data_IF_906107486646
#
_entry.id   IF_906107486646
#
_cell.length_a   1.000
_cell.length_b   1.000
_cell.length_c   1.000
_cell.angle_alpha   90.00
_cell.angle_beta   90.00
_cell.angle_gamma   90.00
#
_symmetry.space_group_name_H-M   'P 1'
#
loop_
_entity.id
_entity.type
_entity.pdbx_description
1 polymer ?
#
# COMPACT_ATOMS: atom_id res chain seq x y z
N UNK A 1 17.02 7.16 0.23
CA UNK A 1 15.79 6.86 0.90
C UNK A 1 16.06 6.15 2.78
N UNK A 2 17.24 4.60 2.39
CA UNK A 2 17.53 3.94 4.13
C UNK A 2 17.97 5.29 5.00
N UNK A 3 18.86 6.11 5.12
CA UNK A 3 19.32 7.29 5.69
C UNK A 3 17.97 8.01 6.83
N UNK A 4 17.01 8.52 5.51
CA UNK A 4 15.81 9.23 5.93
C UNK A 4 14.96 8.07 7.19
N UNK A 5 14.63 7.16 6.42
CA UNK A 5 14.01 6.12 6.98
C UNK A 5 14.88 5.61 8.59
N UNK A 6 15.88 5.40 8.61
CA UNK A 6 16.60 5.11 9.95
C UNK A 6 16.44 6.93 10.80
N UNK A 7 16.28 7.48 10.31
CA UNK A 7 16.25 9.18 11.07
C UNK A 7 14.78 9.28 12.00
N UNK A 8 13.75 9.12 10.91
CA UNK A 8 12.66 9.13 10.77
C UNK A 8 11.80 7.44 12.16
N UNK A 9 12.97 6.45 11.99
CA UNK A 9 12.26 5.27 12.93
C UNK A 9 12.93 5.87 14.57
N UNK A 10 13.82 6.38 14.39
CA UNK A 10 14.40 7.40 15.45
C UNK A 10 13.95 8.20 16.70
N UNK A 11 13.26 8.63 15.29
CA UNK A 11 12.40 9.96 16.04
C UNK A 11 10.56 9.67 15.99
N UNK A 12 9.91 8.97 15.28
CA UNK A 12 8.32 8.30 15.58
C UNK A 12 8.85 6.96 16.38
N UNK A 13 9.39 6.29 16.49
CA UNK A 13 9.53 4.78 17.39
C UNK A 13 8.37 3.91 17.11
N UNK A 14 8.03 3.30 16.06
CA UNK A 14 7.28 2.80 15.29
C UNK A 14 7.20 1.04 16.10
N UNK A 15 7.98 0.64 17.12
CA UNK A 15 8.29 -0.34 17.71
C UNK A 15 7.82 -0.08 19.22
N UNK A 16 7.72 1.50 19.19
CA UNK A 16 7.21 1.55 20.61
C UNK A 16 5.49 1.58 20.75
N UNK A 17 4.88 1.77 19.90
CA UNK A 17 3.50 1.57 19.45
C UNK A 17 2.85 0.86 20.12
N UNK A 18 1.87 0.91 20.93
CA UNK A 18 1.11 -0.23 21.79
C UNK A 18 -0.16 -0.43 21.36
N UNK A 19 -1.23 -0.74 21.16
CA UNK A 19 -2.47 -0.85 21.20
C UNK A 19 -3.39 0.13 22.18
N UNK A 20 -2.79 0.66 23.02
CA UNK A 20 -3.97 1.68 23.66
C UNK A 20 -3.79 2.54 23.24
N UNK A 21 -2.37 2.94 22.55
CA UNK A 21 -1.77 4.52 21.99
C UNK A 21 -3.20 4.34 21.03
N UNK A 22 -3.12 3.32 20.13
CA UNK A 22 -4.37 3.44 18.86
C UNK A 22 -5.88 2.86 19.17
N UNK A 23 -6.17 2.62 20.11
CA UNK A 23 -7.20 2.23 20.64
C UNK A 23 -8.73 2.61 20.14
N UNK A 24 -8.88 3.72 20.13
CA UNK A 24 -9.11 4.81 19.84
C UNK A 24 -9.60 4.95 18.00
N UNK A 25 -8.82 4.99 17.55
CA UNK A 25 -8.57 4.71 15.81
C UNK A 25 -9.02 3.60 15.28
N UNK A 26 -8.98 2.24 16.27
CA UNK A 26 -9.37 1.02 15.60
C UNK A 26 -10.54 0.64 15.77
N UNK A 27 -11.22 1.50 16.75
CA UNK A 27 -12.69 1.41 17.53
C UNK A 27 -13.71 0.49 15.91
N UNK A 28 -13.65 1.35 15.38
CA UNK A 28 -14.18 0.82 13.66
C UNK A 28 -13.87 0.13 12.85
N UNK A 29 -12.64 -0.40 13.09
CA UNK A 29 -12.09 -1.15 12.31
C UNK A 29 -11.81 -0.85 10.75
N UNK A 30 -11.44 0.85 10.86
CA UNK A 30 -11.07 1.40 9.34
C UNK A 30 -9.98 1.48 8.77
N UNK A 31 -8.71 0.77 9.68
CA UNK A 31 -7.85 0.02 8.83
C UNK A 31 -7.48 -0.88 10.16
N UNK A 32 -6.89 -2.42 9.50
CA UNK A 32 -6.85 -3.37 10.09
C UNK A 32 -5.98 -4.35 10.00
N UNK A 33 -5.84 -5.79 10.64
CA UNK A 33 -4.89 -6.73 10.03
C UNK A 33 -5.93 -7.67 9.82
N UNK A 34 -6.50 -8.80 8.81
CA UNK A 34 -7.17 -9.89 9.06
C UNK A 34 -6.11 -10.95 9.53
N UNK A 35 -7.21 -11.95 10.22
CA UNK A 35 -6.85 -12.73 10.81
C UNK A 35 -6.46 -14.28 9.59
N UNK A 36 -6.52 -14.09 8.45
CA UNK A 36 -6.39 -14.65 7.48
C UNK A 36 -5.13 -14.45 6.57
N UNK A 37 -4.62 -15.19 5.82
CA UNK A 37 -3.39 -15.18 4.79
C UNK A 37 -4.52 -15.30 3.49
N UNK A 38 -3.87 -14.55 2.44
CA UNK A 38 -3.99 -14.72 0.92
C UNK A 38 -3.08 -16.39 0.82
N UNK A 39 -3.94 -17.23 -0.15
CA UNK A 39 -2.96 -18.47 -0.87
C UNK A 39 -2.01 -18.48 -0.88
N UNK A 40 -1.24 -17.59 -0.80
CA UNK A 40 0.64 -16.66 -1.22
C UNK A 40 1.12 -17.09 0.04
N UNK A 41 0.42 -17.30 1.19
CA UNK A 41 0.78 -16.56 2.37
C UNK A 41 0.92 -15.30 2.86
N UNK A 42 0.66 -14.47 1.69
CA UNK A 42 1.06 -12.97 2.18
C UNK A 42 0.11 -12.33 3.42
N UNK A 43 0.34 -11.80 4.80
CA UNK A 43 -0.62 -10.87 5.35
C UNK A 43 -1.43 -10.10 4.18
N UNK A 44 -2.93 -10.20 4.96
CA UNK A 44 -3.83 -8.91 4.47
C UNK A 44 -4.59 -7.64 5.27
N UNK A 45 -3.88 -6.68 4.94
CA UNK A 45 -4.36 -5.98 5.71
C UNK A 45 -5.64 -4.85 5.01
N UNK A 46 -6.63 -4.53 5.55
CA UNK A 46 -7.53 -4.20 5.13
C UNK A 46 -8.03 -3.02 5.54
N UNK A 47 -8.37 -1.84 4.58
CA UNK A 47 -8.44 -0.54 5.02
C UNK A 47 -10.32 -0.34 4.11
N UNK A 48 -10.99 0.29 5.09
CA UNK A 48 -11.87 0.67 5.11
C UNK A 48 -12.58 2.10 5.17
N UNK A 49 -12.55 2.70 4.45
CA UNK A 49 -12.36 4.21 4.40
C UNK A 49 -13.71 4.99 4.83
N UNK A 50 -14.83 4.14 4.57
CA UNK A 50 -16.11 4.83 5.25
C UNK A 50 -16.42 4.57 6.94
N UNK A 51 -15.50 3.85 7.29
CA UNK A 51 -15.49 3.69 8.38
C UNK A 51 -14.54 4.30 9.69
N UNK A 52 -14.46 5.69 8.65
CA UNK A 52 -13.55 6.95 9.68
C UNK A 52 -14.44 7.34 10.97
N UNK A 53 -13.59 7.61 11.70
CA UNK A 53 -14.04 7.39 13.28
C UNK A 53 -13.56 9.25 13.76
N UNK A 54 -12.33 9.46 13.02
CA UNK A 54 -11.12 10.44 14.46
C UNK A 54 -11.26 11.47 12.83
N UNK A 55 -10.85 12.36 13.49
CA UNK A 55 -10.04 13.65 12.74
C UNK A 55 -8.66 13.92 12.70
N UNK A 56 -7.82 13.45 13.96
CA UNK A 56 -6.46 13.78 13.90
C UNK A 56 -5.62 12.96 12.91
N UNK A 57 -4.87 13.46 11.88
CA UNK A 57 -4.12 12.88 11.28
C UNK A 57 -3.22 11.81 11.86
N UNK A 58 -2.24 12.80 13.13
CA UNK A 58 -1.39 12.53 13.60
C UNK A 58 -2.19 10.65 14.45
N UNK A 59 -2.98 10.91 14.46
CA UNK A 59 -3.69 9.70 15.50
C UNK A 59 -3.45 8.33 14.38
N UNK A 60 -4.58 8.81 12.94
CA UNK A 60 -4.57 8.12 11.83
C UNK A 60 -3.02 7.58 11.64
N UNK A 61 -1.68 8.07 11.20
CA UNK A 61 -0.64 7.79 10.88
C UNK A 61 -0.39 6.83 11.74
N UNK A 62 -0.07 7.35 13.30
CA UNK A 62 0.23 6.10 14.23
C UNK A 62 -0.59 5.03 13.99
N UNK A 63 -2.16 5.04 13.91
CA UNK A 63 -3.01 3.82 13.48
C UNK A 63 -1.89 2.93 12.73
N UNK A 64 -2.07 3.47 11.53
CA UNK A 64 -1.49 3.05 9.78
C UNK A 64 -0.17 2.01 10.16
N UNK A 65 0.74 2.92 10.87
CA UNK A 65 2.16 2.20 11.03
C UNK A 65 1.90 1.00 12.11
N UNK A 66 1.28 1.34 12.92
CA UNK A 66 1.05 -0.21 14.34
C UNK A 66 0.49 -0.99 12.97
N UNK A 67 -0.38 -0.97 12.81
CA UNK A 67 -1.08 -1.82 11.30
C UNK A 67 -0.16 -3.11 10.67
N UNK A 68 0.71 -1.46 9.83
CA UNK A 68 1.94 -2.02 9.18
C UNK A 68 3.29 -2.74 10.19
N UNK A 69 3.31 -2.63 11.05
CA UNK A 69 4.58 -3.30 11.62
C UNK A 69 4.33 -4.30 12.12
N UNK A 70 2.97 -4.61 12.71
CA UNK A 70 1.77 -5.64 12.77
C UNK A 70 2.24 -6.56 11.86
N UNK A 71 1.49 -6.19 10.46
CA UNK A 71 1.64 -6.91 9.43
C UNK A 71 3.21 -7.65 8.71
N UNK A 72 4.04 -7.08 9.02
CA UNK A 72 5.40 -7.21 8.62
C UNK A 72 6.01 -8.26 9.50
N UNK A 73 5.38 -8.36 10.64
CA UNK A 73 6.21 -9.48 11.85
C UNK A 73 5.73 -10.51 11.63
N UNK A 74 4.21 -9.85 11.02
CA UNK A 74 3.37 -11.68 10.51
C UNK A 74 3.94 -12.28 9.40
N UNK A 75 4.49 -12.09 8.47
CA UNK A 75 5.19 -12.25 7.28
C UNK A 75 5.89 -13.73 7.49
N UNK A 76 5.44 -14.79 6.43
CA UNK A 76 6.01 -15.71 5.83
C UNK A 76 8.19 -15.15 5.95
N UNK A 77 8.94 -16.01 6.39
CA UNK A 77 10.56 -15.20 6.30
C UNK A 77 10.43 -15.25 4.70
N UNK A 78 9.80 -15.49 3.94
CA UNK A 78 10.27 -15.42 2.72
C UNK A 78 9.36 -14.36 1.24
N UNK A 79 8.69 -13.89 2.40
CA UNK A 79 7.37 -12.93 2.03
C UNK A 79 8.01 -11.16 2.66
N UNK A 80 8.05 -10.50 1.63
CA UNK A 80 8.36 -9.02 1.96
C UNK A 80 6.68 -7.68 1.63
N UNK A 81 5.58 -8.30 0.92
CA UNK A 81 4.81 -7.77 0.50
C UNK A 81 3.43 -8.71 1.13
N UNK A 82 2.53 -7.66 1.48
CA UNK A 82 1.15 -7.88 1.81
C UNK A 82 0.32 -7.52 0.42
N UNK A 83 -1.07 -8.06 1.05
CA UNK A 83 -2.77 -7.57 0.31
C UNK A 83 -3.03 -6.33 1.06
N UNK A 84 -3.33 -5.83 -0.02
CA UNK A 84 -3.97 -4.40 0.53
C UNK A 84 -5.69 -4.87 -0.08
N UNK A 85 -6.61 -4.91 0.71
CA UNK A 85 -7.87 -4.85 0.70
C UNK A 85 -9.04 -3.63 1.06
N UNK A 86 -8.97 -3.33 -0.22
CA UNK A 86 -9.86 -1.66 0.46
C UNK A 86 -11.39 -1.94 0.01
N UNK A 87 -12.13 -1.77 0.86
CA UNK A 87 -13.86 -1.54 1.08
C UNK A 87 -14.31 -0.47 0.77
N UNK A 88 -14.87 -0.19 0.43
CA UNK A 88 -15.40 1.10 0.20
C UNK A 88 -16.80 1.15 0.59
N UNK A 89 -17.57 -0.26 1.69
CA UNK A 89 -18.51 -0.07 2.09
C UNK A 89 -18.78 1.57 2.78
N UNK A 90 -19.70 2.44 3.07
CA UNK A 90 -19.93 3.52 3.57
C UNK A 90 -19.26 4.86 2.83
N UNK A 91 -18.29 4.39 2.27
CA UNK A 91 -17.75 5.71 1.22
C UNK A 91 -18.18 6.57 0.91
N UNK A 92 -18.05 7.99 0.94
CA UNK A 92 -18.52 9.12 1.03
C UNK A 92 -17.45 10.31 0.37
N UNK A 93 -17.58 11.20 -0.36
CA UNK A 93 -16.18 12.05 -0.42
C UNK A 93 -15.89 12.49 0.60
N UNK A 94 -16.61 12.42 1.80
CA UNK A 94 -15.79 13.72 3.09
C UNK A 94 -15.49 12.24 4.10
N UNK A 95 -15.01 11.11 3.84
CA UNK A 95 -14.76 9.97 4.60
C UNK A 95 -13.30 10.48 4.26
N UNK A 96 -12.24 10.62 3.78
CA UNK A 96 -11.09 11.07 3.49
C UNK A 96 -10.36 12.44 3.29
N UNK A 97 -9.76 13.31 4.05
CA UNK A 97 -8.96 14.40 4.06
C UNK A 97 -7.89 14.25 2.77
N UNK A 98 -7.83 15.25 1.37
CA UNK A 98 -6.92 15.39 1.10
C UNK A 98 -5.41 15.35 1.65
N UNK A 99 -5.50 15.89 3.27
CA UNK A 99 -4.46 16.15 4.00
C UNK A 99 -3.96 14.74 4.67
N UNK A 100 -4.80 13.97 4.85
CA UNK A 100 -4.64 12.54 5.35
C UNK A 100 -4.05 11.45 4.48
N UNK A 101 -4.70 11.55 3.17
CA UNK A 101 -4.54 10.87 1.88
C UNK A 101 -2.88 11.02 1.77
N UNK A 102 -2.39 12.41 1.53
CA UNK A 102 -0.75 12.64 1.17
C UNK A 102 -0.10 12.10 2.12
N UNK A 103 -0.40 12.59 3.79
CA UNK A 103 0.56 11.85 4.79
C UNK A 103 0.63 10.53 4.63
N UNK A 104 -0.55 9.65 4.49
CA UNK A 104 -0.43 8.45 4.50
C UNK A 104 0.53 7.67 3.28
N UNK A 105 0.21 8.68 2.19
CA UNK A 105 1.27 8.02 0.80
C UNK A 105 2.37 8.43 0.97
N UNK A 106 2.98 9.66 1.75
CA UNK A 106 4.19 9.92 2.35
C UNK A 106 4.69 9.13 2.87
N UNK A 107 4.24 8.65 3.74
CA UNK A 107 4.93 7.45 4.78
C UNK A 107 4.81 6.10 3.94
N UNK A 108 3.87 5.94 3.61
CA UNK A 108 3.56 4.24 2.58
C UNK A 108 5.40 4.34 1.91
N UNK A 109 5.41 5.29 1.03
CA UNK A 109 6.43 5.79 -0.19
C UNK A 109 8.09 5.52 0.63
N UNK A 110 7.89 6.39 1.49
CA UNK A 110 9.19 7.04 2.09
C UNK A 110 9.87 5.63 3.25
N UNK A 111 8.96 5.50 3.85
CA UNK A 111 9.22 5.11 5.21
C UNK A 111 8.95 3.02 4.92
N UNK A 112 7.95 2.61 3.93
CA UNK A 112 7.61 1.57 4.00
C UNK A 112 7.73 1.15 2.04
N UNK A 113 8.96 1.31 1.61
CA UNK A 113 8.74 1.22 0.43
C UNK A 113 8.53 -0.65 -0.44
N UNK A 114 7.96 -0.83 -1.31
CA UNK A 114 7.82 -2.47 -2.02
C UNK A 114 7.19 -2.89 -0.80
N UNK A 115 6.15 -2.81 -0.25
CA UNK A 115 4.69 -3.31 0.64
C UNK A 115 4.15 -4.00 0.14
N UNK A 116 3.56 -3.25 -0.82
CA UNK A 116 2.56 -3.58 -1.62
C UNK A 116 2.57 -5.15 -2.83
N UNK A 117 1.70 -5.95 -2.66
CA UNK A 117 2.25 -7.67 -3.47
C UNK A 117 1.06 -7.43 -4.14
N UNK A 118 -0.32 -7.31 -3.51
CA UNK A 118 -1.47 -6.99 -4.26
C UNK A 118 -2.55 -5.87 -3.20
N UNK A 119 -3.19 -4.71 -4.72
CA UNK A 119 -3.96 -3.74 -4.16
C UNK A 119 -4.93 -4.67 -4.91
N UNK A 120 -6.35 -4.19 -3.95
CA UNK A 120 -7.89 -4.85 -4.30
C UNK A 120 -8.56 -3.92 -3.74
N UNK A 121 -9.29 -3.28 -4.76
CA UNK A 121 -10.66 -1.99 -4.86
C UNK A 121 -11.87 -2.60 -4.77
N UNK A 122 -12.25 -3.21 -3.64
CA UNK A 122 -13.47 -3.95 -3.26
C UNK A 122 -15.09 -3.05 -3.63
N UNK A 123 -15.49 -3.33 -4.53
CA UNK A 123 -16.79 -2.18 -4.75
C UNK A 123 -16.42 -0.61 -5.15
N UNK A 124 -15.31 -0.32 -5.58
CA UNK A 124 -15.04 1.42 -5.85
C UNK A 124 -16.51 1.76 -6.22
N UNK A 125 -16.83 3.22 -6.29
CA UNK A 125 -17.50 3.89 -7.15
C UNK A 125 -16.56 4.40 -8.32
N UNK A 126 -17.90 3.95 -9.18
CA UNK A 126 -17.47 3.56 -10.54
C UNK A 126 -16.51 5.41 -11.09
N UNK A 127 -16.41 6.09 -10.65
CA UNK A 127 -15.50 7.14 -10.51
C UNK A 127 -14.24 7.30 -10.56
N UNK A 128 -13.71 5.86 -9.75
CA UNK A 128 -12.09 5.51 -9.18
C UNK A 128 -11.35 5.00 -10.99
N UNK A 129 -12.81 4.35 -11.56
CA UNK A 129 -12.16 3.45 -12.38
C UNK A 129 -11.67 4.72 -13.55
N UNK A 130 -12.62 5.85 -14.17
CA UNK A 130 -12.16 6.58 -14.62
C UNK A 130 -11.11 7.59 -14.21
N UNK A 131 -10.80 7.84 -13.02
CA UNK A 131 -9.70 8.45 -12.82
C UNK A 131 -8.41 7.60 -12.63
N UNK A 132 -8.62 6.38 -12.47
CA UNK A 132 -7.24 5.13 -12.32
C UNK A 132 -6.79 4.95 -14.23
N UNK A 133 -7.89 5.41 -14.98
CA UNK A 133 -7.40 4.62 -16.29
C UNK A 133 -6.60 6.83 -16.55
N UNK A 134 -7.31 7.61 -15.81
CA UNK A 134 -6.56 8.76 -16.20
C UNK A 134 -4.75 9.04 -15.42
N UNK A 135 -4.75 8.02 -14.10
CA UNK A 135 -3.61 8.52 -13.49
C UNK A 135 -2.46 7.66 -13.74
N UNK A 136 -3.48 6.48 -14.54
CA UNK A 136 -2.50 5.16 -14.80
C UNK A 136 -0.89 5.59 -15.69
N UNK A 137 -0.76 6.40 -16.84
CA UNK A 137 0.16 6.56 -17.80
C UNK A 137 1.26 7.66 -16.62
N UNK A 138 1.40 8.39 -15.08
CA UNK A 138 2.10 8.17 -14.08
C UNK A 138 2.45 7.51 -13.11
N UNK A 139 2.10 6.52 -13.01
CA UNK A 139 2.41 5.23 -12.16
C UNK A 139 3.73 4.35 -12.66
N UNK A 140 4.24 4.21 -11.96
CA UNK A 140 5.35 3.29 -13.02
C UNK A 140 4.69 1.44 -13.20
N UNK A 141 5.28 1.03 -14.30
CA UNK A 141 4.25 -0.20 -15.05
C UNK A 141 3.75 -1.41 -14.22
N UNK A 142 4.96 -1.67 -13.20
CA UNK A 142 4.81 -2.47 -11.70
C UNK A 142 3.79 -2.29 -10.66
N UNK A 143 3.69 -0.92 -10.56
CA UNK A 143 2.51 -0.63 -9.38
C UNK A 143 1.16 -0.56 -9.89
N UNK A 144 1.03 -0.24 -11.24
CA UNK A 144 -0.18 -0.59 -11.42
C UNK A 144 -0.91 -2.16 -12.05
N UNK A 145 0.20 -2.47 -12.14
CA UNK A 145 -0.38 -4.27 -11.65
C UNK A 145 -0.39 -4.97 -11.28
N UNK A 146 -0.05 -4.61 -9.74
CA UNK A 146 -0.86 -4.89 -8.50
C UNK A 146 -2.34 -4.71 -8.17
N UNK A 147 -2.10 -3.74 -8.79
CA UNK A 147 -3.93 -3.09 -8.34
C UNK A 147 -4.87 -3.74 -9.06
N UNK A 148 -5.89 -4.23 -8.17
CA UNK A 148 -7.27 -4.68 -9.18
C UNK A 148 -8.44 -4.16 -8.58
N UNK A 149 -9.83 -4.32 -9.68
CA UNK A 149 -11.14 -3.74 -9.39
C UNK A 149 -11.68 -4.90 -9.17
N UNK A 150 -12.66 -4.54 -8.14
CA UNK A 150 -13.18 -6.09 -7.83
C UNK A 150 -14.67 -5.71 -7.31
N UNK A 151 -15.62 -6.50 -8.25
CA UNK A 151 -17.16 -5.74 -7.95
C UNK A 151 -17.69 -7.52 -7.81
N UNK A 152 -18.69 -6.96 -6.46
CA UNK A 152 -19.05 -8.24 -6.02
C UNK A 152 -20.43 -8.90 -7.12
N UNK A 153 -20.85 -8.18 -7.81
CA UNK A 153 -21.57 -9.10 -8.97
C UNK A 153 -20.68 -9.23 -10.17
N UNK A 154 -19.75 -8.74 -10.51
CA UNK A 154 -18.81 -9.48 -11.69
C UNK A 154 -17.80 -11.08 -11.66
N UNK A 155 -18.36 -11.66 -12.58
CA UNK A 155 -17.92 -13.30 -12.66
C UNK A 155 -16.35 -13.33 -12.38
N UNK A 156 -15.71 -12.33 -13.24
CA UNK A 156 -14.49 -12.07 -13.44
C UNK A 156 -13.64 -11.90 -11.94
N UNK A 157 -14.17 -10.63 -11.18
CA UNK A 157 -13.84 -10.42 -9.67
C UNK A 157 -14.01 -11.38 -8.95
N UNK A 158 -15.40 -11.88 -8.87
CA UNK A 158 -15.57 -13.45 -8.29
C UNK A 158 -14.34 -14.46 -8.45
N UNK A 159 -13.70 -14.85 -9.53
CA UNK A 159 -13.35 -15.55 -9.80
C UNK A 159 -11.74 -15.39 -9.57
N UNK A 160 -11.67 -13.91 -9.49
CA UNK A 160 -9.98 -13.45 -8.82
C UNK A 160 -10.00 -13.62 -7.71
N UNK A 161 -10.90 -13.78 -6.68
CA UNK A 161 -11.32 -13.25 -5.26
C UNK A 161 -10.85 -14.92 -5.11
N UNK A 162 -11.51 -15.71 -5.77
CA UNK A 162 -11.46 -17.46 -5.35
C UNK A 162 -10.08 -17.63 -5.66
N UNK A 163 -9.39 -16.97 -6.72
CA UNK A 163 -8.08 -17.43 -6.91
C UNK A 163 -7.01 -16.87 -6.12
N UNK A 164 -7.12 -15.82 -5.02
CA UNK A 164 -6.18 -15.19 -4.26
C UNK A 164 -6.51 -15.88 -3.30
N UNK A 165 -7.79 -15.62 -2.66
CA UNK A 165 -8.29 -15.97 -0.98
C UNK A 165 -9.05 -17.45 -0.76
N UNK A 166 -8.57 -18.11 0.19
CA UNK A 166 -9.51 -19.05 0.74
C UNK A 166 -10.88 -18.81 1.24
N UNK A 167 -11.99 -19.08 0.30
CA UNK A 167 -13.72 -18.14 0.47
C UNK A 167 -13.93 -18.52 2.09
N UNK A 168 -13.86 -19.84 2.47
CA UNK A 168 -13.77 -19.91 3.99
C UNK A 168 -13.75 -19.46 5.05
N UNK A 169 -12.62 -19.03 4.75
CA UNK A 169 -11.68 -17.44 5.50
C UNK A 169 -12.29 -16.30 5.80
N UNK A 170 -12.26 -15.95 4.17
CA UNK A 170 -12.37 -14.65 3.38
C UNK A 170 -13.74 -13.70 4.24
N UNK A 171 -13.78 -12.90 4.62
CA UNK A 171 -15.49 -12.09 5.16
C UNK A 171 -15.96 -11.82 3.91
N UNK A 172 -17.24 -11.61 4.52
CA UNK A 172 -18.29 -11.95 3.21
C UNK A 172 -18.43 -11.12 3.51
N UNK A 173 -18.19 -10.07 3.48
CA UNK A 173 -18.23 -8.12 3.23
C UNK A 173 -17.08 -8.11 1.99
N UNK A 174 -16.39 -9.78 1.77
CA UNK A 174 -15.09 -9.67 0.17
C UNK A 174 -16.36 -10.85 -0.67
N UNK A 175 -17.12 -11.42 -0.02
CA UNK A 175 -18.22 -12.31 -1.06
C UNK A 175 -17.34 -13.73 -0.34
N UNK A 176 -16.86 -13.83 0.63
CA UNK A 176 -16.10 -15.03 1.43
C UNK A 176 -17.47 -15.84 2.37
N UNK A 177 -17.21 -16.80 2.74
CA UNK A 177 -18.30 -17.92 3.43
C UNK A 177 -17.88 -17.44 4.86
N UNK A 178 -16.84 -16.20 5.41
CA UNK A 178 -16.82 -16.08 7.02
C UNK A 178 -17.82 -15.02 7.35
N UNK A 179 -18.58 -15.35 8.23
CA UNK A 179 -19.42 -14.12 8.70
C UNK A 179 -19.46 -13.55 9.98
N UNK A 180 -18.32 -13.90 10.53
CA UNK A 180 -17.56 -13.51 12.14
C UNK A 180 -17.14 -11.82 11.78
N UNK A 181 -16.79 -11.28 10.56
CA UNK A 181 -17.00 -9.97 10.23
C UNK A 181 -15.73 -9.31 11.10
N UNK A 182 -15.79 -7.92 11.04
CA UNK A 182 -14.61 -7.22 12.21
C UNK A 182 -15.15 -6.90 13.84
N UNK A 183 -14.46 -7.36 14.96
CA UNK A 183 -15.24 -7.39 16.20
C UNK A 183 -14.00 -6.78 16.78
N UNK A 184 -14.19 -5.36 17.21
CA UNK A 184 -13.39 -5.00 17.89
C UNK A 184 -12.64 -5.36 19.39
N UNK A 185 -13.29 -6.28 19.93
CA UNK A 185 -12.98 -6.82 21.59
C UNK A 185 -11.93 -7.64 21.28
N UNK A 186 -12.36 -8.53 20.15
CA UNK A 186 -11.74 -9.91 19.84
C UNK A 186 -9.91 -9.54 19.55
N UNK A 187 -10.54 -8.41 17.94
CA UNK A 187 -9.15 -7.95 17.52
C UNK A 187 -8.28 -6.95 18.87
N UNK A 188 -8.57 -6.16 19.79
CA UNK A 188 -8.21 -5.60 20.88
C UNK A 188 -7.28 -6.65 21.58
N UNK A 189 -7.73 -7.77 22.14
CA UNK A 189 -7.64 -8.69 22.47
C UNK A 189 -5.91 -9.31 21.94
N UNK A 190 -6.20 -9.70 20.66
CA UNK A 190 -5.66 -10.39 19.61
C UNK A 190 -4.10 -9.31 19.25
N UNK A 191 -4.36 -7.81 19.31
CA UNK A 191 -3.60 -7.08 19.47
C UNK A 191 -2.64 -6.90 20.50
N UNK A 192 -3.23 -7.10 21.75
CA UNK A 192 -2.71 -7.18 22.88
C UNK A 192 -1.40 -8.00 23.15
N UNK A 193 -1.89 -9.34 23.02
CA UNK A 193 -1.32 -10.33 22.70
C UNK A 193 0.37 -10.54 21.67
N UNK A 194 -0.17 -9.66 20.64
CA UNK A 194 0.85 -9.42 19.74
C UNK A 194 1.82 -8.23 20.25
N UNK A 195 1.70 -7.67 20.95
CA UNK A 195 2.55 -6.38 21.71
C UNK A 195 2.97 -7.08 23.00
N UNK A 196 2.42 -8.09 23.66
CA UNK A 196 3.22 -8.70 24.57
C UNK A 196 4.28 -9.59 23.92
N UNK A 197 4.02 -10.45 23.38
CA UNK A 197 5.05 -10.96 22.30
C UNK A 197 6.62 -10.59 21.79
N UNK A 198 5.77 -9.22 21.33
CA UNK A 198 7.33 -8.25 20.96
C UNK A 198 7.58 -7.95 21.85
N UNK A 199 6.99 -7.39 23.02
CA UNK A 199 8.01 -6.74 24.17
C UNK A 199 8.79 -7.92 24.82
N UNK A 200 7.95 -9.36 24.86
CA UNK A 200 9.09 -10.61 25.51
C UNK A 200 10.26 -10.85 24.55
N UNK A 201 9.90 -11.11 23.15
CA UNK A 201 11.39 -10.80 21.87
C UNK A 201 12.20 -10.02 22.35
N UNK A 202 11.99 -8.61 22.53
CA UNK A 202 13.02 -7.73 22.58
C UNK A 202 13.78 -7.52 23.77
N UNK A 203 13.11 -8.65 24.70
CA UNK A 203 14.14 -8.35 26.23
C UNK A 203 14.65 -9.81 26.55
N UNK A 204 14.03 -10.54 25.80
CA UNK A 204 15.16 -12.09 25.46
C UNK A 204 16.12 -12.04 24.59
N UNK A 205 16.28 -10.89 23.94
CA UNK A 205 17.43 -11.01 23.17
C UNK A 205 18.70 -10.75 23.28
N UNK A 206 19.02 -10.96 25.19
CA UNK A 206 20.30 -11.55 25.72
C UNK A 206 20.72 -12.64 26.02
N UNK A 207 19.79 -13.74 25.73
CA UNK A 207 20.46 -15.01 25.50
C UNK A 207 19.50 -16.03 24.84
N UNK A 208 20.17 -16.33 23.21
CA UNK A 208 20.09 -17.94 23.12
C UNK A 208 21.16 -17.33 21.12
N UNK A 209 21.77 -18.53 20.78
CA UNK A 209 22.75 -18.08 19.87
C UNK A 209 21.85 -18.59 18.36
N UNK A 210 22.24 -17.97 17.55
CA UNK A 210 21.94 -18.33 15.92
C UNK A 210 22.35 -19.08 15.39
N UNK A 211 22.01 -20.27 14.17
CA UNK A 211 22.23 -21.26 13.90
C UNK A 211 23.39 -21.29 13.13
N UNK A 212 24.72 -21.40 12.96
CA UNK A 212 25.58 -21.49 12.16
C UNK A 212 25.64 -21.66 11.17
N UNK A 213 25.65 -21.21 9.85
CA UNK A 213 25.42 -21.21 8.61
C UNK A 213 27.05 -21.05 8.17
N UNK A 214 27.73 -22.19 8.25
CA UNK A 214 29.13 -22.31 7.50
C UNK A 214 29.29 -23.78 6.77
N UNK A 215 29.86 -23.09 5.67
CA UNK A 215 30.41 -23.73 4.84
C UNK A 215 29.88 -24.17 3.42
N UNK A 216 30.05 -24.23 2.37
CA UNK A 216 31.40 -24.80 1.81
C UNK A 216 31.23 -24.23 0.29
N UNK A 217 32.45 -23.06 -0.51
CA UNK A 217 32.62 -22.75 -1.59
C UNK A 217 33.02 -23.84 -2.12
N UNK A 218 32.74 -23.79 -3.97
CA UNK A 218 33.84 -24.24 -4.54
C UNK A 218 32.89 -24.54 -6.19
N UNK A 219 33.28 -24.10 -6.91
CA UNK A 219 34.19 -24.09 -7.83
C UNK A 219 34.18 -23.03 -9.17
N UNK A 220 34.88 -22.11 -9.82
CA UNK A 220 35.64 -22.35 -10.55
C UNK A 220 35.57 -21.49 -11.93
N UNK A 221 36.89 -21.03 -12.27
CA UNK A 221 36.47 -19.98 -13.30
C UNK A 221 36.84 -20.69 -14.89
N UNK A 222 36.69 -20.07 -15.89
CA UNK A 222 37.75 -19.75 -17.25
C UNK A 222 37.22 -18.75 -17.88
N UNK A 223 37.81 -17.58 -18.22
CA UNK A 223 38.27 -17.02 -19.39
C UNK A 223 38.00 -17.45 -20.95
N UNK A 224 37.22 -16.58 -21.43
CA UNK A 224 37.42 -15.85 -22.90
C UNK A 224 38.80 -16.12 -23.75
N UNK A 225 38.62 -15.91 -25.25
CA UNK A 225 37.97 -14.90 -25.77
C UNK A 225 37.65 -15.07 -27.92
N UNK A 226 37.55 -14.90 -28.18
CA UNK A 226 38.09 -12.87 -29.14
C UNK A 226 37.03 -12.93 -30.70
N UNK A 227 37.28 -11.66 -31.20
CA UNK A 227 36.28 -11.20 -32.37
C UNK A 227 36.36 -10.22 -32.35
N UNK A 228 36.04 -9.15 -31.99
CA UNK A 228 36.67 -7.77 -33.31
C UNK A 228 36.03 -7.64 -34.72
N UNK A 229 34.98 -6.94 -34.73
CA UNK A 229 35.33 -5.88 -35.99
C UNK A 229 34.61 -4.50 -35.73
N UNK A 230 35.36 -3.34 -36.33
CA UNK A 230 35.05 -2.11 -36.13
C UNK A 230 34.21 -1.53 -37.61
N UNK A 231 33.53 -0.12 -37.19
CA UNK A 231 33.43 0.85 -38.75
C UNK A 231 32.12 0.49 -39.08
N UNK A 232 31.43 1.85 -38.78
CA UNK A 232 31.65 3.27 -39.60
C UNK A 232 30.22 3.21 -40.74
N UNK A 233 29.24 3.89 -41.44
CA UNK A 233 29.41 5.32 -41.18
C UNK A 233 27.99 6.07 -41.45
N UNK A 234 27.36 6.73 -41.17
CA UNK A 234 26.52 7.83 -42.06
C UNK A 234 25.08 7.93 -42.19
N UNK A 235 24.33 8.51 -41.66
CA UNK A 235 23.51 9.82 -41.61
C UNK A 235 22.13 9.07 -42.66
N UNK A 236 21.06 9.56 -42.24
CA UNK A 236 19.91 10.11 -42.97
C UNK A 236 18.97 11.12 -42.42
N UNK A 237 18.76 12.14 -42.34
CA UNK A 237 17.61 13.34 -41.40
C UNK A 237 16.16 12.97 -42.22
N UNK A 238 15.37 13.49 -41.54
CA UNK A 238 14.14 13.89 -41.50
C UNK A 238 13.39 14.24 -40.10
N UNK A 239 13.02 15.61 -40.28
CA UNK A 239 12.10 16.04 -39.30
C UNK A 239 10.95 15.77 -38.96
N UNK A 240 10.34 16.13 -37.97
CA UNK A 240 8.86 16.29 -37.38
C UNK A 240 8.61 16.43 -35.92
N UNK A 241 8.22 18.25 -35.59
CA UNK A 241 7.87 18.88 -34.74
C UNK A 241 7.64 18.20 -33.44
N UNK A 242 8.48 19.00 -32.04
CA UNK A 242 8.59 18.93 -31.28
C UNK A 242 7.38 19.76 -31.01
N UNK A 243 6.50 19.67 -29.98
CA UNK A 243 5.11 20.20 -29.16
C UNK A 243 5.39 20.24 -27.77
N UNK A 244 6.44 20.85 -27.33
CA UNK A 244 6.64 21.50 -26.06
C UNK A 244 4.81 22.07 -25.77
N UNK A 245 4.41 22.00 -24.71
CA UNK A 245 3.19 22.39 -24.05
C UNK A 245 3.81 22.83 -22.90
N UNK A 246 4.11 24.33 -23.21
CA UNK A 246 4.48 25.22 -21.49
C UNK A 246 2.84 24.62 -20.58
N UNK A 247 3.50 24.13 -19.57
CA UNK A 247 2.28 24.25 -18.72
C UNK A 247 2.24 25.59 -17.55
N UNK A 248 2.33 26.65 -17.33
CA UNK A 248 2.16 27.85 -17.38
C UNK A 248 1.18 28.67 -17.96
N UNK A 249 -0.18 28.25 -17.36
CA UNK A 249 -1.40 29.21 -17.30
C UNK A 249 -2.95 28.51 -16.94
N UNK A 250 -2.72 27.65 -15.93
CA UNK A 250 -4.24 27.40 -15.69
C UNK A 250 -4.42 28.11 -14.44
N UNK A 251 -4.27 29.37 -13.76
CA UNK A 251 -4.89 29.96 -13.12
C UNK A 251 -5.50 31.41 -13.99
N UNK A 252 -6.54 31.42 -13.22
CA UNK A 252 -7.56 32.86 -14.02
C UNK A 252 -8.54 32.16 -14.82
N UNK A 253 -9.38 31.40 -14.75
CA UNK A 253 -10.95 31.37 -15.20
C UNK A 253 -12.06 30.88 -14.82
N UNK A 254 -12.46 30.71 -13.48
CA UNK A 254 -13.59 29.51 -13.34
C UNK A 254 -13.99 30.14 -11.93
N UNK A 255 -14.74 31.60 -12.01
CA UNK A 255 -15.08 32.13 -10.76
C UNK A 255 -16.69 31.51 -11.19
N UNK A 256 -17.12 31.20 -10.32
CA UNK A 256 -18.63 30.41 -10.37
C UNK A 256 -19.81 29.87 -10.71
N UNK A 257 -19.30 28.77 -10.39
CA UNK A 257 -20.20 27.45 -10.65
C UNK A 257 -19.48 26.23 -9.55
N UNK A 258 -20.59 25.21 -8.90
CA UNK A 258 -20.41 24.49 -8.06
C UNK A 258 -19.49 23.02 -8.74
N UNK A 259 -18.23 22.82 -8.74
CA UNK A 259 -17.79 21.88 -8.75
C UNK A 259 -18.74 20.76 -8.50
N UNK A 260 -19.23 19.59 -9.37
CA UNK A 260 -20.01 18.50 -9.14
C UNK A 260 -19.22 17.65 -7.98
N UNK A 261 -19.72 16.80 -7.26
CA UNK A 261 -19.14 15.98 -6.58
C UNK A 261 -17.93 15.45 -7.07
N UNK A 262 -18.39 14.59 -8.36
CA UNK A 262 -17.55 13.49 -9.27
C UNK A 262 -16.15 14.41 -9.64
N UNK A 263 -16.00 16.19 -9.94
CA UNK A 263 -14.58 16.98 -10.29
C UNK A 263 -14.24 17.00 -9.47
N UNK A 264 -14.41 17.33 -7.90
CA UNK A 264 -13.74 17.64 -6.50
C UNK A 264 -12.99 16.15 -6.66
N UNK A 265 -13.71 15.12 -6.65
CA UNK A 265 -13.07 13.67 -6.27
C UNK A 265 -11.76 13.22 -7.21
N UNK A 266 -11.93 13.59 -8.54
CA UNK A 266 -11.06 13.54 -9.69
C UNK A 266 -10.13 14.59 -9.14
N UNK A 267 -10.41 15.86 -8.83
CA UNK A 267 -8.66 16.60 -8.08
C UNK A 267 -8.20 16.05 -7.32
N UNK A 268 -8.85 15.60 -6.25
CA UNK A 268 -7.98 15.55 -4.85
C UNK A 268 -7.54 14.33 -5.31
N UNK A 269 -8.20 13.28 -5.75
CA UNK A 269 -7.08 11.75 -6.00
C UNK A 269 -6.15 12.19 -7.09
N UNK A 270 -6.32 13.84 -8.53
CA UNK A 270 -5.10 13.97 -9.20
C UNK A 270 -3.96 14.57 -8.27
N UNK A 271 -4.36 14.99 -7.25
CA UNK A 271 -2.80 15.81 -6.25
C UNK A 271 -2.39 14.79 -5.11
N UNK A 272 -3.30 13.71 -5.09
CA UNK A 272 -2.54 12.78 -4.22
C UNK A 272 -1.42 11.93 -5.46
N UNK A 273 -1.98 11.55 -6.51
CA UNK A 273 -0.93 10.68 -7.36
C UNK A 273 0.22 11.92 -7.78
N UNK A 274 -0.03 13.14 -7.98
CA UNK A 274 0.82 14.29 -8.35
C UNK A 274 1.78 13.98 -7.06
N UNK A 275 1.46 14.08 -5.58
CA UNK A 275 2.46 13.86 -4.49
C UNK A 275 2.75 12.14 -4.66
N UNK A 276 2.41 11.29 -4.63
CA UNK A 276 3.02 9.89 -5.23
C UNK A 276 4.38 10.14 -5.97
N UNK A 277 4.12 10.96 -7.27
CA UNK A 277 4.96 11.11 -7.97
C UNK A 277 6.39 11.72 -7.40
N UNK A 278 6.47 12.77 -6.80
CA UNK A 278 7.03 13.07 -5.76
C UNK A 278 7.75 12.79 -5.15
N UNK A 279 7.69 11.57 -4.64
CA UNK A 279 8.03 10.73 -3.56
C UNK A 279 8.85 9.82 -4.44
N UNK A 280 8.73 9.22 -5.54
CA UNK A 280 9.67 8.25 -6.95
C UNK A 280 11.23 9.24 -7.35
N UNK A 281 10.89 10.48 -7.05
CA UNK A 281 12.01 11.39 -7.91
C UNK A 281 12.84 12.00 -6.81
N UNK A 282 13.08 11.42 -5.78
CA UNK A 282 13.53 11.97 -4.70
C UNK A 282 14.52 10.88 -3.71
#
# INVERSE_FOLDING_TARGET
>A
MLKNTLKWRLEFKPEKIRWEDIANEAETGKVYRANYLDKKGRTVLIFRPGFQNTSGIRGQIRHLVYCMENAITTLNPDQDQMVWLIDFQGWTMSCISVKAARETAHILQNHYPERLGVGILYNPPKVFESFWTLVKPFIEPKTYKKVSFVYSNGPQSQKLMEELFDMDKLDCAFGGRNSAGFNYEAYAQWMREDDKKKFDMMNCGSSSPLPSIMSESQSSETLTPSGISMASDEDDSSSGDEKTLNLENIDEKTQGLPLSGEDVAVSEAVDIVKELKKGELA
#
